data_IF_597980552902
#
_entry.id   IF_597980552902
#
_cell.length_a   1.000
_cell.length_b   1.000
_cell.length_c   1.000
_cell.angle_alpha   90.00
_cell.angle_beta   90.00
_cell.angle_gamma   90.00
#
_symmetry.space_group_name_H-M   'P 1'
#
loop_
_entity.id
_entity.type
_entity.pdbx_description
1 polymer ?
#
# COMPACT_ATOMS: atom_id res chain seq x y z
N UNK A 1 25.77 12.14 22.12
CA UNK A 1 24.20 11.31 23.41
C UNK A 1 23.43 11.37 22.16
N UNK A 2 23.14 9.91 21.92
CA UNK A 2 22.06 9.99 20.91
C UNK A 2 20.56 10.55 21.38
N UNK A 3 19.70 11.51 21.09
CA UNK A 3 18.23 11.53 21.63
C UNK A 3 17.65 10.78 21.21
N UNK A 4 17.23 9.56 21.71
CA UNK A 4 16.62 8.37 21.32
C UNK A 4 15.09 8.66 21.76
N UNK A 5 14.54 9.86 22.60
CA UNK A 5 13.50 10.07 23.27
C UNK A 5 12.55 11.27 22.77
N UNK A 6 13.09 11.85 21.24
CA UNK A 6 12.23 12.84 20.51
C UNK A 6 10.99 12.47 19.79
N UNK A 7 10.07 12.60 21.37
CA UNK A 7 8.47 12.59 20.98
C UNK A 7 8.43 13.63 19.91
N UNK A 8 7.45 13.28 19.04
CA UNK A 8 6.82 14.27 18.14
C UNK A 8 6.05 15.04 18.49
N UNK A 9 6.17 16.11 19.07
CA UNK A 9 5.32 17.37 19.46
C UNK A 9 4.51 17.53 18.04
N UNK A 10 4.36 16.91 17.36
CA UNK A 10 3.11 17.32 16.29
C UNK A 10 2.54 16.15 15.86
N UNK A 11 0.91 16.59 15.14
CA UNK A 11 0.21 15.12 14.55
C UNK A 11 0.71 14.67 13.23
N UNK A 12 1.79 15.98 12.33
CA UNK A 12 2.18 15.31 11.10
C UNK A 12 3.03 14.42 10.81
N UNK A 13 2.98 13.81 10.27
CA UNK A 13 4.05 12.32 9.67
C UNK A 13 4.88 12.86 8.80
N UNK A 14 6.03 12.84 9.20
CA UNK A 14 7.39 12.80 8.36
C UNK A 14 7.35 11.80 7.07
N UNK A 15 8.04 12.27 5.87
CA UNK A 15 8.61 11.48 5.04
C UNK A 15 8.68 9.97 5.28
N UNK A 16 9.43 9.94 6.34
CA UNK A 16 10.19 8.96 6.48
C UNK A 16 9.29 8.09 7.38
N UNK A 17 8.19 8.79 7.66
CA UNK A 17 7.72 7.85 9.15
C UNK A 17 6.27 7.12 8.03
N UNK A 18 6.27 7.91 7.04
CA UNK A 18 4.86 7.91 6.08
C UNK A 18 5.62 6.32 5.71
N UNK A 19 6.82 6.32 4.66
CA UNK A 19 7.08 5.14 4.10
C UNK A 19 7.56 3.96 4.95
N UNK A 20 8.00 4.17 6.41
CA UNK A 20 7.81 3.32 7.35
C UNK A 20 6.24 2.86 7.74
N UNK A 21 5.55 3.51 8.02
CA UNK A 21 4.01 2.63 8.19
C UNK A 21 3.79 1.89 6.97
N UNK A 22 3.50 2.53 5.36
CA UNK A 22 3.55 2.07 4.04
C UNK A 22 4.24 0.18 3.88
N UNK A 23 5.47 0.32 4.32
CA UNK A 23 6.38 -0.67 4.16
C UNK A 23 6.10 -1.55 5.23
N UNK A 24 5.82 -0.88 6.74
CA UNK A 24 5.09 -2.00 7.29
C UNK A 24 4.39 -3.16 7.79
N UNK A 25 3.11 -2.41 6.90
CA UNK A 25 1.53 -2.94 6.74
C UNK A 25 1.72 -3.39 5.13
N UNK A 26 2.78 -3.14 4.21
CA UNK A 26 2.87 -3.79 3.44
C UNK A 26 3.65 -5.58 3.46
N UNK A 27 4.74 -5.49 4.70
CA UNK A 27 5.19 -6.52 5.62
C UNK A 27 4.27 -7.70 6.07
N UNK A 28 3.58 -7.18 6.84
CA UNK A 28 2.49 -7.50 7.80
C UNK A 28 1.63 -7.99 6.99
N UNK A 29 0.64 -7.58 6.04
CA UNK A 29 -0.35 -8.24 5.17
C UNK A 29 -0.19 -9.22 4.00
N UNK A 30 1.33 -8.97 3.60
CA UNK A 30 2.01 -9.82 3.03
C UNK A 30 1.95 -11.21 3.82
N UNK A 31 2.47 -11.28 4.97
CA UNK A 31 2.70 -12.51 5.41
C UNK A 31 1.51 -12.83 5.96
N UNK A 32 0.49 -12.66 6.06
CA UNK A 32 -1.14 -12.59 6.56
C UNK A 32 -1.56 -13.50 5.33
N UNK A 33 -1.25 -12.68 4.07
CA UNK A 33 -1.87 -12.87 2.59
C UNK A 33 -1.17 -14.35 2.42
N UNK A 34 -0.36 -14.81 2.90
CA UNK A 34 0.64 -16.27 2.34
C UNK A 34 0.12 -17.24 3.54
N UNK A 35 -0.53 -16.95 4.95
CA UNK A 35 -0.90 -17.72 5.62
C UNK A 35 -2.76 -17.97 4.90
N UNK A 36 -3.34 -17.08 4.85
CA UNK A 36 -4.30 -17.00 4.13
C UNK A 36 -4.60 -17.82 2.73
N UNK A 37 -3.63 -18.07 1.87
CA UNK A 37 -3.40 -18.44 0.57
C UNK A 37 -3.30 -20.44 1.48
N UNK A 38 -2.75 -20.64 2.28
CA UNK A 38 -2.61 -21.81 2.91
C UNK A 38 -3.70 -22.52 2.29
N UNK A 39 -5.43 -22.10 3.03
CA UNK A 39 -6.27 -22.66 2.72
C UNK A 39 -6.84 -22.96 1.53
N UNK A 40 -6.27 -22.66 0.09
CA UNK A 40 -6.24 -22.93 -0.53
C UNK A 40 -5.13 -24.02 -1.58
N UNK A 41 -4.79 -24.76 -0.36
CA UNK A 41 -4.06 -25.86 -0.86
C UNK A 41 -4.38 -27.17 -1.25
N UNK A 42 -5.68 -26.91 -0.86
CA UNK A 42 -7.05 -28.13 -1.66
C UNK A 42 -6.76 -27.82 -3.37
N UNK A 43 -6.63 -26.97 -3.98
CA UNK A 43 -6.96 -26.51 -5.21
C UNK A 43 -6.06 -27.30 -6.12
N UNK A 44 -6.99 -27.89 -7.50
CA UNK A 44 -5.83 -28.05 -8.88
C UNK A 44 -4.58 -27.11 -8.52
N UNK A 45 -2.93 -26.98 -9.46
CA UNK A 45 -2.45 -26.49 -9.47
C UNK A 45 -2.48 -24.66 -10.10
N UNK A 46 -3.11 -25.75 -11.37
CA UNK A 46 -3.92 -23.77 -12.40
C UNK A 46 -4.82 -23.23 -11.41
N UNK A 47 -5.93 -23.82 -10.81
CA UNK A 47 -6.96 -22.82 -10.10
C UNK A 47 -5.85 -22.66 -8.84
N UNK A 48 -4.70 -22.90 -8.07
CA UNK A 48 -4.23 -22.18 -7.37
C UNK A 48 -3.10 -20.79 -8.03
N UNK A 49 -2.75 -21.37 -9.08
CA UNK A 49 -2.11 -20.21 -10.20
C UNK A 49 -3.19 -19.28 -10.39
N UNK A 50 -4.27 -19.57 -10.65
CA UNK A 50 -5.23 -18.55 -11.00
C UNK A 50 -5.19 -17.27 -9.41
N UNK A 51 -5.69 -18.32 -8.73
CA UNK A 51 -5.52 -17.36 -7.57
C UNK A 51 -4.44 -16.93 -6.81
N UNK A 52 -3.48 -16.73 -7.16
CA UNK A 52 -2.65 -16.54 -6.85
C UNK A 52 -2.27 -15.16 -7.83
N UNK A 53 -2.37 -15.62 -9.14
CA UNK A 53 -2.34 -14.40 -10.21
C UNK A 53 -3.50 -13.19 -9.72
N UNK A 54 -4.42 -13.56 -9.73
CA UNK A 54 -5.85 -12.12 -9.31
C UNK A 54 -5.33 -11.97 -7.77
N UNK A 55 -4.66 -12.63 -6.71
CA UNK A 55 -4.69 -12.06 -5.65
C UNK A 55 -3.29 -10.90 -5.64
N UNK A 56 -2.20 -11.25 -6.46
CA UNK A 56 -0.73 -10.55 -6.69
C UNK A 56 -1.67 -8.96 -7.37
N UNK A 57 -2.43 -9.49 -8.06
CA UNK A 57 -3.10 -8.46 -9.43
C UNK A 57 -4.11 -6.99 -8.12
N UNK A 58 -4.45 -7.68 -7.18
CA UNK A 58 -4.79 -7.25 -6.32
C UNK A 58 -4.15 -6.04 -5.09
N UNK A 59 -2.92 -6.93 -4.86
CA UNK A 59 -1.84 -6.54 -4.07
C UNK A 59 -1.49 -5.33 -4.87
N UNK A 60 -1.25 -5.76 -6.04
CA UNK A 60 -0.22 -4.79 -7.03
C UNK A 60 -1.25 -2.78 -6.88
N UNK A 61 -2.24 -3.54 -7.16
CA UNK A 61 -3.65 -2.15 -7.02
C UNK A 61 -3.43 -1.75 -5.32
N UNK A 62 -3.03 -2.39 -4.69
CA UNK A 62 -3.51 -1.64 -2.87
C UNK A 62 -2.32 -1.00 -3.23
N UNK A 63 -0.29 -1.08 -3.63
CA UNK A 63 0.28 -0.86 -3.69
C UNK A 63 0.29 0.48 -4.39
N UNK A 64 -0.08 0.62 -5.70
CA UNK A 64 -0.55 1.72 -6.38
C UNK A 64 -0.83 2.74 -5.19
N UNK A 65 -2.27 2.68 -5.08
CA UNK A 65 -3.02 3.30 -3.63
C UNK A 65 -1.77 3.99 -2.91
N UNK A 66 -0.87 3.12 -2.28
CA UNK A 66 -0.02 3.74 -1.46
C UNK A 66 0.92 4.51 -2.05
N UNK A 67 1.23 4.74 -3.46
CA UNK A 67 2.32 5.54 -4.05
C UNK A 67 2.31 6.33 -4.84
N UNK A 68 0.82 6.70 -5.29
CA UNK A 68 -0.05 7.89 -6.42
C UNK A 68 -0.28 8.33 -5.76
N UNK A 69 -0.36 9.91 -6.96
CA UNK A 69 -0.44 11.27 -6.67
C UNK A 69 -2.20 11.27 -6.91
N UNK A 70 -2.51 10.41 -7.45
CA UNK A 70 -4.48 10.23 -7.83
C UNK A 70 -5.37 9.40 -6.85
N UNK A 71 -4.88 9.54 -5.74
CA UNK A 71 -5.42 9.18 -4.52
C UNK A 71 -7.10 8.75 -4.82
N UNK A 72 -8.08 9.37 -4.77
CA UNK A 72 -9.63 9.03 -5.17
C UNK A 72 -9.33 7.76 -6.28
N UNK A 73 -8.90 8.02 -7.56
CA UNK A 73 -8.76 7.39 -8.33
C UNK A 73 -8.25 5.63 -8.16
N UNK A 74 -6.78 5.89 -7.70
CA UNK A 74 -6.74 4.73 -7.30
C UNK A 74 -7.23 4.00 -6.15
N UNK A 75 -7.72 4.66 -5.25
CA UNK A 75 -8.77 4.05 -3.76
C UNK A 75 -9.97 3.59 -5.02
N UNK A 76 -11.06 4.10 -5.58
CA UNK A 76 -12.20 3.37 -6.39
C UNK A 76 -11.25 2.36 -7.07
N UNK A 77 -10.38 2.22 -7.98
CA UNK A 77 -9.26 1.35 -8.30
C UNK A 77 -9.35 -0.25 -7.78
N UNK A 78 -8.81 0.36 -6.27
CA UNK A 78 -8.58 -0.44 -5.55
C UNK A 78 -9.64 -1.32 -5.42
N UNK A 79 -10.48 -0.65 -4.46
CA UNK A 79 -11.99 -1.37 -4.60
C UNK A 79 -12.54 -2.03 -5.02
N UNK A 80 -12.35 -1.68 -6.22
CA UNK A 80 -13.39 -2.12 -7.67
C UNK A 80 -12.66 -3.61 -7.54
N UNK A 81 -11.09 -3.97 -7.88
CA UNK A 81 -10.71 -4.69 -7.98
C UNK A 81 -10.84 -5.83 -6.85
N UNK A 82 -10.66 -5.51 -5.57
CA UNK A 82 -11.10 -6.05 -4.12
C UNK A 82 -12.52 -6.78 -4.48
N UNK A 83 -13.49 -6.32 -5.01
CA UNK A 83 -14.68 -6.44 -5.15
C UNK A 83 -15.00 -7.40 -6.28
N UNK A 84 -14.40 -7.36 -7.18
CA UNK A 84 -14.10 -8.86 -8.23
C UNK A 84 -13.37 -9.68 -7.87
N UNK A 85 -12.63 -9.89 -7.05
CA UNK A 85 -11.43 -10.81 -6.69
C UNK A 85 -12.64 -12.07 -6.62
N UNK A 86 -13.65 -12.21 -5.84
CA UNK A 86 -14.87 -13.03 -5.41
C UNK A 86 -15.22 -13.57 -7.03
N UNK A 87 -15.84 -12.42 -7.66
CA UNK A 87 -16.16 -12.63 -8.85
C UNK A 87 -15.84 -13.21 -9.89
N UNK A 88 -14.34 -12.84 -10.08
CA UNK A 88 -13.73 -13.52 -11.17
C UNK A 88 -13.27 -14.91 -10.62
N UNK A 89 -13.25 -14.93 -9.44
CA UNK A 89 -12.84 -16.88 -8.82
C UNK A 89 -14.32 -17.63 -9.16
N UNK A 90 -15.38 -17.14 -8.60
CA UNK A 90 -16.13 -18.05 -8.41
C UNK A 90 -16.94 -18.20 -10.37
N UNK A 91 -17.33 -17.14 -10.92
CA UNK A 91 -17.75 -16.89 -12.16
C UNK A 91 -17.02 -15.96 -13.41
N UNK A 92 -16.20 -16.37 -13.88
CA UNK A 92 -16.14 -17.42 -15.11
C UNK A 92 -15.13 -18.45 -14.58
N UNK A 93 -14.68 -18.64 -13.09
CA UNK A 93 -13.64 -19.70 -13.47
C UNK A 93 -13.80 -20.64 -12.39
N UNK A 94 -15.18 -20.78 -11.50
CA UNK A 94 -15.81 -21.91 -11.02
C UNK A 94 -14.54 -22.87 -9.90
N UNK A 95 -13.65 -21.67 -9.27
CA UNK A 95 -12.81 -21.51 -8.46
C UNK A 95 -13.39 -21.60 -6.82
N UNK A 96 -13.52 -22.11 -6.12
CA UNK A 96 -14.34 -22.28 -4.95
C UNK A 96 -13.58 -20.82 -3.98
N UNK A 97 -14.49 -20.57 -3.18
CA UNK A 97 -14.17 -18.48 -2.78
C UNK A 97 -13.35 -19.07 -1.71
N UNK A 98 -11.88 -18.55 -1.40
CA UNK A 98 -11.22 -18.91 -0.35
C UNK A 98 -11.78 -17.39 0.51
N UNK A 99 -12.07 -17.78 1.80
CA UNK A 99 -13.36 -16.92 3.08
C UNK A 99 -12.31 -16.04 3.33
N UNK A 100 -11.12 -15.95 3.60
CA UNK A 100 -10.39 -15.32 3.96
C UNK A 100 -9.73 -14.20 3.35
N UNK A 101 -9.73 -14.69 1.87
CA UNK A 101 -8.96 -13.84 0.74
C UNK A 101 -9.35 -12.19 0.87
N UNK A 102 -10.56 -12.27 0.66
CA UNK A 102 -11.46 -10.83 0.02
C UNK A 102 -11.17 -9.78 1.91
N UNK A 103 -11.52 -10.23 3.15
CA UNK A 103 -11.41 -9.38 4.15
C UNK A 103 -9.99 -9.23 4.15
N UNK A 104 -9.17 -9.82 4.10
CA UNK A 104 -7.59 -9.14 4.35
C UNK A 104 -7.14 -8.46 3.46
N UNK A 105 -7.99 -8.90 1.97
CA UNK A 105 -7.56 -7.37 0.81
C UNK A 105 -7.85 -5.98 1.69
N UNK A 106 -9.59 -6.21 1.84
CA UNK A 106 -9.85 -5.05 2.19
C UNK A 106 -9.45 -4.41 3.66
N UNK A 107 -9.34 -5.16 4.60
CA UNK A 107 -8.82 -4.46 5.81
C UNK A 107 -7.32 -4.17 5.44
N UNK A 108 -6.63 -4.75 4.62
CA UNK A 108 -5.47 -3.91 3.76
C UNK A 108 -5.27 -2.96 3.45
N UNK A 109 -6.15 -2.34 2.43
CA UNK A 109 -6.76 -1.21 1.63
C UNK A 109 -7.15 -0.66 2.92
N UNK A 110 -7.93 -0.50 3.69
CA UNK A 110 -8.52 0.18 4.44
C UNK A 110 -7.48 0.87 5.71
N UNK A 111 -6.28 0.01 5.89
CA UNK A 111 -4.99 0.42 6.67
C UNK A 111 -4.25 1.28 5.65
N UNK A 112 -4.19 1.34 4.56
CA UNK A 112 -3.48 2.40 3.83
C UNK A 112 -4.12 3.49 3.40
N UNK A 113 -5.43 3.14 3.11
CA UNK A 113 -6.15 4.56 3.12
C UNK A 113 -5.81 5.33 4.47
N UNK A 114 -5.85 4.67 5.94
CA UNK A 114 -5.98 5.42 6.77
C UNK A 114 -4.65 6.17 7.44
N UNK A 115 -3.40 5.00 6.88
CA UNK A 115 -2.26 6.11 7.01
C UNK A 115 -1.83 7.24 5.78
N UNK A 116 -2.99 6.68 4.51
CA UNK A 116 -2.78 8.11 3.42
C UNK A 116 -3.92 9.48 3.80
N UNK A 117 -4.90 8.87 4.46
CA UNK A 117 -5.42 10.39 5.57
C UNK A 117 -4.63 11.15 5.90
N UNK A 118 -3.82 10.83 6.90
CA UNK A 118 -2.82 11.74 7.78
C UNK A 118 -2.01 12.71 7.08
N UNK A 119 -2.19 13.99 7.57
CA UNK A 119 -1.69 14.85 6.87
C UNK A 119 0.23 14.87 7.04
N UNK A 120 0.38 15.23 6.10
CA UNK A 120 2.23 15.21 5.91
C UNK A 120 2.57 16.35 5.86
N UNK A 121 3.81 16.36 6.73
CA UNK A 121 4.50 17.91 6.42
C UNK A 121 5.27 17.50 5.09
N UNK A 122 5.02 18.63 3.96
CA UNK A 122 5.67 19.16 2.92
C UNK A 122 6.83 19.36 3.34
N UNK A 123 7.91 18.29 2.53
CA UNK A 123 9.55 19.04 2.79
C UNK A 123 9.35 20.51 2.41
N UNK A 124 9.98 21.27 3.09
CA UNK A 124 10.45 22.57 2.93
C UNK A 124 10.94 22.55 1.76
N UNK A 125 10.77 23.20 0.60
CA UNK A 125 11.82 23.56 -0.46
C UNK A 125 12.88 24.54 0.07
N UNK A 126 13.99 23.64 0.57
CA UNK A 126 14.97 24.08 0.43
C UNK A 126 15.36 25.99 -0.69
N UNK A 127 15.12 27.71 -0.16
CA UNK A 127 15.56 28.11 -1.08
C UNK A 127 17.19 27.76 -2.05
N UNK A 128 16.81 27.05 -2.85
CA UNK A 128 17.86 27.67 -3.46
C UNK A 128 18.77 29.01 -3.45
N UNK A 129 20.10 28.55 -2.90
CA UNK A 129 21.00 29.98 -3.31
C UNK A 129 21.14 30.26 -4.63
N UNK A 130 20.71 31.34 -4.56
CA UNK A 130 21.22 32.41 -5.63
C UNK A 130 22.50 32.34 -6.25
N UNK A 131 22.91 31.62 -7.11
CA UNK A 131 24.14 32.22 -7.66
C UNK A 131 24.58 33.44 -8.16
N UNK A 132 24.30 34.35 -7.42
CA UNK A 132 24.63 35.75 -7.82
C UNK A 132 25.67 36.86 -7.01
N UNK A 133 26.59 36.47 -6.72
CA UNK A 133 27.41 36.81 -5.69
C UNK A 133 29.03 36.82 -6.60
N UNK A 134 29.44 36.65 -8.06
CA UNK A 134 30.60 37.12 -8.22
C UNK A 134 31.03 38.25 -8.72
N UNK A 135 31.19 39.03 -8.03
CA UNK A 135 31.92 40.71 -7.30
C UNK A 135 33.07 40.43 -8.22
N UNK A 136 32.75 41.20 -9.77
CA UNK A 136 34.13 41.37 -10.18
C UNK A 136 34.86 42.21 -9.40
N UNK A 137 36.15 41.77 -8.82
CA UNK A 137 37.07 42.66 -7.76
C UNK A 137 38.31 42.72 -9.77
N UNK A 138 38.59 43.90 -9.90
CA UNK A 138 39.61 44.44 -11.01
C UNK A 138 40.86 44.70 -10.09
#
# INVERSE_FOLDING_TARGET
MAQWYKIPRSSRLSAGEYDANIQGINIVFGAVLGFVLADANGLPPLDFAIVLFVSASAVISIFYLAHSEYKLFYTAITAFVIYMVPRILDDPLAIPAIPQLQPTLAVWALMILLVELIPRTKPDSHPTPDPETEETDQ
#
